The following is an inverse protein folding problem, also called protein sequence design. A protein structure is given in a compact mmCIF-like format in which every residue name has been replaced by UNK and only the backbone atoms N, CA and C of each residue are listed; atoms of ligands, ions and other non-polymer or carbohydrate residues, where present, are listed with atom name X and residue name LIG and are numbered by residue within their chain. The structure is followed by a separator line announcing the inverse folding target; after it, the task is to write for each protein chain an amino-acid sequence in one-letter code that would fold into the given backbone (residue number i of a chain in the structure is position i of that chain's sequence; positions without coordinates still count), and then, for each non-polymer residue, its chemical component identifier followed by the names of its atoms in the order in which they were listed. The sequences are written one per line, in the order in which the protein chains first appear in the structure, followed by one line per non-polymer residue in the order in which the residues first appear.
data_IF_252926575525
#
_entry.id   IF_252926575525
#
_cell.length_a   1.000
_cell.length_b   1.000
_cell.length_c   1.000
_cell.angle_alpha   90.00
_cell.angle_beta   90.00
_cell.angle_gamma   90.00
#
_symmetry.space_group_name_H-M   'P 1'
#
loop_
_entity.id
_entity.type
_entity.pdbx_description
1 polymer ?
#
# COMPACT_ATOMS: atom_id res chain seq x y z
N UNK A 1 10.16 -16.08 -23.07
CA UNK A 1 10.20 -15.16 -21.79
C UNK A 1 8.75 -15.45 -21.06
N UNK A 2 8.03 -16.37 -20.96
CA UNK A 2 6.51 -16.36 -19.91
C UNK A 2 8.17 -17.36 -19.27
N UNK A 3 8.59 -17.88 -19.00
CA UNK A 3 9.61 -18.88 -18.32
C UNK A 3 10.92 -18.08 -17.51
N UNK A 4 10.71 -16.95 -17.83
CA UNK A 4 11.53 -15.82 -17.15
C UNK A 4 11.31 -14.66 -16.49
N UNK A 5 9.87 -14.72 -16.31
CA UNK A 5 8.79 -13.79 -15.91
C UNK A 5 8.22 -14.94 -14.96
N UNK A 6 8.13 -15.93 -14.85
CA UNK A 6 7.58 -17.33 -13.90
C UNK A 6 9.13 -17.35 -12.74
N UNK A 7 10.16 -17.42 -12.77
CA UNK A 7 11.00 -17.52 -12.38
C UNK A 7 11.58 -16.72 -11.53
N UNK A 8 11.30 -14.98 -12.16
CA UNK A 8 11.86 -14.27 -11.43
C UNK A 8 10.44 -13.77 -10.45
N UNK A 9 9.14 -13.93 -10.78
CA UNK A 9 7.97 -14.18 -9.51
C UNK A 9 8.66 -15.54 -7.88
N UNK A 10 9.20 -16.57 -8.71
CA UNK A 10 9.46 -17.55 -7.52
C UNK A 10 11.24 -17.33 -6.77
N UNK A 11 11.74 -16.23 -7.72
CA UNK A 11 12.86 -15.96 -6.83
C UNK A 11 12.85 -15.07 -5.89
N UNK A 12 12.02 -14.12 -4.97
CA UNK A 12 11.93 -13.95 -4.34
C UNK A 12 11.24 -14.63 -2.69
N UNK A 13 10.46 -15.55 -3.13
CA UNK A 13 10.18 -16.59 -2.10
C UNK A 13 11.40 -17.30 -1.86
N UNK A 14 12.00 -17.85 -0.80
CA UNK A 14 13.00 -18.57 -0.33
C UNK A 14 12.78 -19.99 -1.23
N UNK A 15 13.77 -20.95 -1.39
CA UNK A 15 14.26 -21.73 -2.22
C UNK A 15 13.33 -23.41 -1.64
N UNK A 16 12.90 -23.50 -0.35
CA UNK A 16 13.06 -24.49 0.83
C UNK A 16 10.96 -25.12 0.99
N UNK A 17 10.39 -23.14 0.72
CA UNK A 17 9.05 -23.78 0.75
C UNK A 17 8.55 -23.95 -0.68
N UNK A 18 8.22 -25.45 -1.17
CA UNK A 18 7.24 -25.81 -2.20
C UNK A 18 6.04 -24.97 -1.67
N UNK A 19 5.48 -23.68 -2.24
CA UNK A 19 4.45 -23.00 -1.86
C UNK A 19 3.11 -23.87 -2.75
N UNK A 20 2.98 -24.99 -3.05
CA UNK A 20 1.76 -25.55 -2.93
C UNK A 20 0.92 -24.93 -3.54
N UNK A 21 0.63 -24.78 -5.00
CA UNK A 21 -0.68 -23.60 -5.16
C UNK A 21 -2.07 -24.20 -4.40
N UNK A 22 -2.63 -23.56 -3.95
CA UNK A 22 -4.48 -23.95 -3.25
C UNK A 22 -5.02 -24.46 -4.39
N UNK A 23 -5.72 -26.06 -4.47
CA UNK A 23 -6.29 -26.61 -5.78
C UNK A 23 -7.94 -26.26 -5.11
N UNK A 24 -8.35 -26.00 -4.08
CA UNK A 24 -9.41 -25.78 -3.86
C UNK A 24 -9.72 -24.32 -3.57
N UNK A 25 -11.17 -23.34 -3.80
CA UNK A 25 -11.71 -22.29 -3.72
C UNK A 25 -11.69 -21.98 -2.11
N UNK A 26 -11.86 -23.01 -1.16
CA UNK A 26 -11.06 -23.05 0.02
C UNK A 26 -9.96 -22.80 1.05
N UNK A 27 -8.69 -23.24 -0.03
CA UNK A 27 -7.09 -23.09 0.17
C UNK A 27 -7.30 -21.82 -0.04
N UNK A 28 -7.58 -21.22 -1.50
CA UNK A 28 -7.28 -20.01 -2.11
C UNK A 28 -7.66 -18.89 -0.47
N UNK A 29 -9.29 -19.07 -0.69
CA UNK A 29 -9.57 -18.03 0.72
C UNK A 29 -8.48 -18.04 1.40
N UNK A 30 -7.98 -19.26 2.37
CA UNK A 30 -7.31 -19.19 3.50
C UNK A 30 -6.07 -18.15 3.03
N UNK A 31 -5.63 -18.77 2.05
CA UNK A 31 -4.44 -17.99 1.41
C UNK A 31 -4.62 -16.74 1.34
N UNK A 32 -5.33 -15.89 0.75
CA UNK A 32 -5.73 -14.82 1.07
C UNK A 32 -5.84 -13.89 2.06
N UNK A 33 -6.35 -14.57 3.15
CA UNK A 33 -7.07 -14.26 4.30
C UNK A 33 -5.46 -14.08 4.89
N UNK A 34 -4.79 -14.82 4.88
CA UNK A 34 -3.32 -15.09 5.54
C UNK A 34 -2.73 -13.54 4.79
N UNK A 35 -2.54 -13.32 3.25
CA UNK A 35 -2.20 -12.20 3.39
C UNK A 35 -2.52 -10.97 3.31
N UNK A 36 -4.03 -10.67 3.57
CA UNK A 36 -4.34 -9.97 3.76
C UNK A 36 -4.27 -9.24 5.56
N UNK A 37 -4.13 -10.41 5.88
CA UNK A 37 -3.64 -9.75 7.80
C UNK A 37 -2.20 -9.52 7.63
N UNK A 38 -0.93 -9.79 6.20
CA UNK A 38 0.17 -9.11 6.32
C UNK A 38 0.18 -7.89 5.41
N UNK A 39 -0.72 -7.79 5.00
CA UNK A 39 -1.26 -6.44 4.62
C UNK A 39 -1.56 -5.36 5.67
N UNK A 40 -2.58 -5.59 6.29
CA UNK A 40 -3.12 -5.09 7.38
C UNK A 40 -1.61 -4.53 8.18
N UNK A 41 -0.85 -5.29 9.02
CA UNK A 41 0.97 -5.24 9.38
C UNK A 41 1.33 -4.41 8.62
N UNK A 42 1.26 -4.64 7.50
CA UNK A 42 2.18 -3.44 6.17
C UNK A 42 1.52 -1.43 6.56
N UNK A 43 -0.15 -1.78 6.58
CA UNK A 43 -0.33 -0.27 6.62
C UNK A 43 -0.19 0.03 7.85
N UNK A 44 -0.50 -0.54 8.79
CA UNK A 44 -0.17 -0.22 10.30
C UNK A 44 1.07 0.85 10.49
N UNK A 45 2.20 -0.43 9.71
CA UNK A 45 3.28 0.36 9.83
C UNK A 45 3.69 1.94 8.98
N UNK A 46 2.57 1.91 7.52
CA UNK A 46 2.74 2.94 6.75
C UNK A 46 1.54 4.19 7.73
N UNK A 47 1.10 3.67 8.82
CA UNK A 47 0.25 4.78 9.07
C UNK A 47 1.02 5.20 10.46
N UNK A 48 1.89 4.84 10.95
CA UNK A 48 2.71 5.75 11.62
C UNK A 48 3.58 6.70 11.34
N UNK A 49 4.39 6.36 9.85
CA UNK A 49 5.11 7.00 8.85
C UNK A 49 4.26 8.26 8.60
N UNK A 50 3.03 8.26 8.49
CA UNK A 50 2.45 9.02 7.85
C UNK A 50 1.79 10.04 8.73
N UNK A 51 1.71 9.94 9.90
CA UNK A 51 1.53 10.51 11.16
C UNK A 51 3.07 11.09 11.50
N UNK A 52 4.04 10.81 11.38
CA UNK A 52 5.45 11.22 11.36
C UNK A 52 5.27 12.41 10.51
N UNK A 53 4.83 12.13 9.23
CA UNK A 53 4.93 12.98 8.13
C UNK A 53 4.20 14.09 8.60
N UNK A 54 2.65 13.87 8.78
CA UNK A 54 2.07 15.04 9.26
C UNK A 54 2.58 15.96 10.71
N UNK A 55 3.38 15.31 11.36
CA UNK A 55 3.72 16.23 12.30
C UNK A 55 4.85 17.68 11.65
N UNK A 56 5.65 16.50 10.87
CA UNK A 56 6.95 18.11 10.25
C UNK A 56 6.53 18.61 9.46
N UNK A 57 4.62 18.76 8.89
CA UNK A 57 4.12 19.88 8.01
C UNK A 57 3.86 20.91 8.92
N UNK A 58 3.81 21.95 8.19
CA UNK A 58 3.26 23.45 8.95
C UNK A 58 1.77 23.19 9.20
N UNK A 59 1.32 23.44 10.56
CA UNK A 59 0.32 23.36 10.99
C UNK A 59 -1.19 23.92 10.01
N UNK A 60 -1.84 23.51 10.17
CA UNK A 60 -3.20 24.09 8.94
C UNK A 60 -2.92 24.31 7.90
N UNK A 61 -1.61 23.63 7.39
CA UNK A 61 -1.48 23.69 5.52
C UNK A 61 -2.56 22.45 5.06
N UNK A 62 -3.38 22.87 4.93
CA UNK A 62 -4.64 21.55 3.85
C UNK A 62 -3.96 21.62 2.44
N UNK A 63 -2.64 22.26 1.45
CA UNK A 63 -2.39 21.75 0.42
C UNK A 63 -1.09 20.88 1.30
N UNK A 64 -0.37 21.27 2.37
CA UNK A 64 0.83 20.41 2.32
C UNK A 64 0.20 18.70 2.89
N UNK A 65 -0.52 19.05 3.29
CA UNK A 65 -1.47 17.42 3.95
C UNK A 65 -2.12 16.82 2.68
N UNK A 66 -2.73 17.73 1.75
CA UNK A 66 -2.90 16.57 0.26
C UNK A 66 -2.34 16.43 -0.68
N UNK A 67 -0.87 17.29 -0.67
CA UNK A 67 0.16 16.73 -1.22
C UNK A 67 0.12 16.40 -2.89
N UNK A 68 -0.20 17.17 -3.63
CA UNK A 68 -1.21 16.47 -5.20
C UNK A 68 0.17 16.15 -5.83
N UNK A 69 1.12 16.98 -6.23
CA UNK A 69 2.45 16.46 -6.96
C UNK A 69 2.68 15.30 -6.49
N UNK A 70 3.05 15.08 -4.66
CA UNK A 70 3.57 14.44 -4.22
C UNK A 70 2.81 12.53 -4.83
N UNK A 71 1.17 13.01 -4.55
CA UNK A 71 0.23 11.95 -4.75
C UNK A 71 -0.09 10.95 -6.46
N UNK A 72 0.30 11.79 -7.38
CA UNK A 72 0.98 11.72 -8.56
C UNK A 72 1.77 10.72 -8.69
N UNK A 73 2.83 11.39 -7.69
CA UNK A 73 4.40 10.76 -8.52
C UNK A 73 4.53 9.40 -7.73
N UNK A 74 3.34 8.72 -6.75
CA UNK A 74 3.67 7.92 -5.67
C UNK A 74 2.73 7.20 -6.60
N UNK A 75 2.17 7.13 -7.27
CA UNK A 75 0.83 6.51 -8.51
C UNK A 75 1.28 6.25 -9.30
N UNK A 76 2.41 7.17 -10.17
CA UNK A 76 2.83 6.45 -11.05
C UNK A 76 4.08 5.46 -11.27
N UNK A 77 4.92 5.65 -9.63
CA UNK A 77 6.05 4.92 -9.29
C UNK A 77 5.48 3.47 -9.27
N UNK A 78 3.70 3.47 -8.79
CA UNK A 78 3.34 2.35 -8.26
C UNK A 78 2.99 1.30 -9.45
N UNK A 79 2.08 2.42 -10.14
CA UNK A 79 1.63 1.63 -11.55
C UNK A 79 3.09 0.96 -12.24
N UNK A 80 3.97 1.63 -12.37
CA UNK A 80 5.21 1.17 -13.31
C UNK A 80 5.60 -0.30 -12.33
N UNK A 81 5.92 0.05 -10.87
CA UNK A 81 6.22 -1.18 -10.05
C UNK A 81 5.46 -2.48 -10.84
N UNK A 82 4.03 -2.20 -10.56
CA UNK A 82 2.92 -3.14 -10.82
C UNK A 82 3.35 -3.90 -12.01
N UNK A 83 3.51 -3.42 -12.87
CA UNK A 83 3.78 -4.25 -14.24
C UNK A 83 4.92 -5.01 -14.44
N UNK A 84 5.98 -4.57 -13.27
CA UNK A 84 7.66 -5.28 -13.37
C UNK A 84 7.00 -6.78 -12.16
N UNK A 85 6.30 -6.71 -11.44
CA UNK A 85 5.48 -7.61 -10.81
C UNK A 85 4.21 -8.63 -11.31
N UNK A 86 3.92 -8.32 -12.23
CA UNK A 86 2.51 -8.92 -12.90
C UNK A 86 1.59 -8.57 -12.21
N UNK A 87 1.41 -7.53 -12.04
CA UNK A 87 0.07 -6.85 -11.02
C UNK A 87 -0.12 -5.72 -12.50
N UNK A 88 -1.33 -5.85 -13.02
CA UNK A 88 -2.25 -4.77 -13.48
C UNK A 88 -2.28 -3.62 -12.76
N UNK A 89 -1.58 -2.81 -13.76
CA UNK A 89 -1.46 -1.17 -12.72
C UNK A 89 -3.09 -0.13 -12.83
N UNK A 90 -4.04 -0.84 -13.35
CA UNK A 90 -5.28 -0.53 -12.88
C UNK A 90 -5.37 -0.60 -11.75
N UNK A 91 -5.33 -2.17 -10.67
CA UNK A 91 -5.44 -2.54 -9.90
C UNK A 91 -4.64 -2.01 -8.43
N UNK A 92 -3.18 -1.65 -8.90
CA UNK A 92 -2.45 -1.11 -8.53
C UNK A 92 -2.33 0.53 -8.55
N UNK A 93 -2.94 1.59 -8.87
CA UNK A 93 -3.37 3.17 -8.96
C UNK A 93 -4.96 2.96 -8.26
N UNK A 94 -5.98 1.76 -8.29
CA UNK A 94 -7.08 1.97 -7.46
C UNK A 94 -6.93 1.34 -5.98
N UNK A 95 -6.08 0.69 -5.75
CA UNK A 95 -5.77 0.32 -4.21
C UNK A 95 -4.73 1.31 -3.90
N UNK A 96 -3.74 2.09 -4.38
CA UNK A 96 -2.91 3.18 -4.05
C UNK A 96 -3.94 4.83 -3.55
N UNK A 97 -4.50 4.75 -4.43
CA UNK A 97 -5.66 6.21 -4.67
C UNK A 97 -6.06 5.73 -2.86
N UNK A 98 -7.06 4.80 -2.90
CA UNK A 98 -8.18 4.83 -1.89
C UNK A 98 -7.09 4.45 -0.55
N UNK A 99 -6.36 3.69 -0.73
CA UNK A 99 -5.08 3.85 0.63
C UNK A 99 -4.70 5.57 0.83
N UNK A 100 -4.39 6.31 -0.34
CA UNK A 100 -3.64 7.87 0.48
C UNK A 100 -4.77 8.64 0.58
N UNK A 101 -6.33 8.28 -0.35
CA UNK A 101 -6.58 8.97 0.59
C UNK A 101 -7.73 8.62 2.11
N UNK A 102 -7.70 7.73 2.28
CA UNK A 102 -8.13 7.36 3.95
C UNK A 102 -6.58 7.81 4.55
N UNK A 103 -5.27 7.87 4.31
CA UNK A 103 -4.72 8.20 5.45
C UNK A 103 -4.56 9.69 5.09
N UNK A 104 -4.79 10.73 4.12
CA UNK A 104 -5.29 12.22 4.48
C UNK A 104 -6.74 12.30 5.15
N UNK A 105 -7.59 11.46 5.18
CA UNK A 105 -8.55 12.35 5.94
C UNK A 105 -8.09 11.36 7.21
N UNK A 106 -7.46 10.55 7.94
CA UNK A 106 -6.91 10.47 9.12
C UNK A 106 -6.23 11.26 9.45
N UNK A 107 -5.28 11.92 8.35
CA UNK A 107 -4.05 13.18 9.06
C UNK A 107 -5.28 14.14 9.00
N UNK A 108 -6.37 14.94 8.75
CA UNK A 108 -6.88 15.93 8.47
C UNK A 108 -7.63 15.19 10.27
N UNK A 109 -8.11 14.30 11.02
CA UNK A 109 -9.08 14.07 11.80
C UNK A 109 -8.42 14.13 13.05
N UNK A 110 -7.01 13.31 12.83
CA UNK A 110 -5.75 14.19 13.73
C UNK A 110 -5.92 15.76 14.33
N UNK A 111 -5.49 16.42 13.19
CA UNK A 111 -5.26 18.00 13.15
C UNK A 111 -6.32 18.39 13.79
N UNK A 112 -7.87 18.38 13.41
CA UNK A 112 -8.73 18.98 14.04
C UNK A 112 -8.66 18.97 16.08
N UNK A 113 -8.57 17.39 15.90
CA UNK A 113 -8.55 16.76 17.45
C UNK A 113 -7.17 17.83 18.30
N UNK A 114 -6.42 17.94 17.70
CA UNK A 114 -5.38 18.16 18.05
C UNK A 114 -5.21 19.97 18.72
N UNK A 115 -6.19 20.86 17.35
CA UNK A 115 -6.37 22.20 17.72
C UNK A 115 -7.71 22.80 18.67
N UNK A 116 -8.33 21.57 19.38
CA UNK A 116 -9.18 21.75 20.52
C UNK A 116 -8.99 21.64 21.62
N UNK A 117 -7.44 21.71 22.25
CA UNK A 117 -6.78 21.35 23.08
C UNK A 117 -6.08 22.67 23.55
N UNK A 118 -5.80 23.47 22.76
CA UNK A 118 -4.85 24.73 23.05
C UNK A 118 -6.09 26.07 22.64
#
# INVERSE_FOLDING_TARGET
MAEFALNKMIGKYDKETIMTMPETLNEVRRVIDDLDGEIIQLLARRQKLVEQAGRLKPHNDARAVAAPERVAQVIEARRVQAISEGLSPEVAEAVWRAMIDAFINLEIEFNKAGSLHD
#
